data_IF_232974454059
#
_entry.id   IF_232974454059
#
_cell.length_a   1.000
_cell.length_b   1.000
_cell.length_c   1.000
_cell.angle_alpha   90.00
_cell.angle_beta   90.00
_cell.angle_gamma   90.00
#
_symmetry.space_group_name_H-M   'P 1'
#
loop_
_entity.id
_entity.type
_entity.pdbx_description
1 polymer ?
#
# COMPACT_ATOMS: atom_id res chain seq x y z
N UNK A 1 14.18 5.80 10.61
CA UNK A 1 14.01 4.81 9.60
C UNK A 1 12.76 4.20 8.40
N UNK A 2 12.62 4.50 7.53
CA UNK A 2 12.49 4.23 6.98
C UNK A 2 11.68 2.44 6.60
N UNK A 3 10.29 2.13 6.86
CA UNK A 3 10.28 1.10 6.69
C UNK A 3 9.63 0.62 5.30
N UNK A 4 8.97 -1.19 5.11
CA UNK A 4 9.08 -1.46 3.84
C UNK A 4 7.55 -0.45 2.82
N UNK A 5 8.44 -0.53 1.69
CA UNK A 5 7.00 0.08 0.96
C UNK A 5 5.82 -1.17 0.99
N UNK A 6 4.51 -0.50 0.94
CA UNK A 6 3.70 -1.27 1.16
C UNK A 6 3.08 -1.43 -0.66
N UNK A 7 1.96 -2.49 -0.53
CA UNK A 7 1.36 -3.00 -1.83
C UNK A 7 0.28 -3.37 -1.72
N UNK A 8 -0.82 -2.38 -2.63
CA UNK A 8 -1.62 -3.38 -2.65
C UNK A 8 -2.34 -3.63 -3.84
N UNK A 9 -2.73 -4.99 -3.76
CA UNK A 9 -2.93 -5.74 -5.04
C UNK A 9 -3.99 -7.02 -5.01
N UNK A 10 -4.45 -7.62 -5.97
CA UNK A 10 -5.53 -7.85 -6.48
C UNK A 10 -5.06 -9.36 -6.06
N UNK A 11 -5.90 -10.34 -5.52
CA UNK A 11 -5.74 -12.10 -5.44
C UNK A 11 -5.90 -12.74 -6.32
N UNK A 12 -5.41 -13.96 -6.29
CA UNK A 12 -6.45 -14.94 -7.28
C UNK A 12 -7.70 -15.30 -7.13
N UNK A 13 -7.95 -15.29 -5.51
CA UNK A 13 -8.92 -15.41 -4.87
C UNK A 13 -10.38 -14.27 -5.12
N UNK A 14 -10.36 -13.16 -5.66
CA UNK A 14 -11.15 -12.25 -5.72
C UNK A 14 -10.64 -11.11 -4.85
N UNK A 15 -10.18 -11.31 -3.61
CA UNK A 15 -10.09 -10.21 -2.48
C UNK A 15 -8.63 -9.81 -3.04
N UNK A 16 -8.49 -8.54 -2.23
CA UNK A 16 -7.34 -7.61 -2.24
C UNK A 16 -6.23 -7.47 -1.04
N UNK A 17 -5.29 -7.24 -1.13
CA UNK A 17 -4.77 -7.72 -0.18
C UNK A 17 -3.37 -6.05 0.07
N UNK A 18 -2.94 -6.31 1.18
CA UNK A 18 -1.61 -5.11 1.37
C UNK A 18 -0.28 -6.14 1.66
N UNK A 19 0.27 -6.05 1.14
CA UNK A 19 1.99 -6.49 1.57
C UNK A 19 2.90 -5.59 1.54
N UNK A 20 3.82 -6.64 2.07
CA UNK A 20 4.80 -5.64 2.43
C UNK A 20 5.80 -5.66 1.10
N UNK A 21 6.72 -5.05 0.86
CA UNK A 21 7.64 -5.20 -0.32
C UNK A 21 8.67 -6.40 0.14
N UNK A 22 8.42 -7.35 -0.79
CA UNK A 22 9.62 -8.06 -0.26
C UNK A 22 9.14 -8.98 0.40
N UNK A 23 7.98 -9.11 1.34
CA UNK A 23 7.25 -9.70 2.01
C UNK A 23 6.55 -11.13 1.45
N UNK A 24 6.72 -12.43 2.55
CA UNK A 24 5.88 -13.16 1.88
C UNK A 24 4.39 -13.96 2.55
N UNK A 25 3.92 -12.85 3.11
CA UNK A 25 2.53 -12.89 3.20
C UNK A 25 2.35 -11.45 3.45
N UNK A 26 0.86 -11.52 3.22
CA UNK A 26 0.27 -10.32 3.02
C UNK A 26 -0.20 -9.86 4.78
N UNK A 27 -0.21 -8.48 4.92
CA UNK A 27 -0.12 -7.91 6.13
C UNK A 27 -1.82 -7.98 6.50
N UNK A 28 -3.04 -7.93 5.59
CA UNK A 28 -3.97 -7.29 5.53
C UNK A 28 -4.46 -8.12 4.04
N UNK A 29 -5.43 -9.10 4.44
CA UNK A 29 -6.75 -9.40 3.28
C UNK A 29 -7.64 -8.79 3.49
N UNK A 30 -8.59 -8.14 2.06
CA UNK A 30 -9.68 -7.43 2.44
C UNK A 30 -10.38 -7.34 1.50
N UNK A 31 -11.80 -6.99 0.94
CA UNK A 31 -12.71 -7.60 0.16
C UNK A 31 -13.23 -6.83 -0.65
N UNK A 32 -12.55 -5.63 -0.68
CA UNK A 32 -12.29 -4.52 -1.51
C UNK A 32 -10.97 -4.06 -1.67
N UNK A 33 -10.68 -3.09 -3.36
CA UNK A 33 -9.62 -2.01 -3.24
C UNK A 33 -9.35 -1.08 -2.06
N UNK A 34 -10.63 -0.56 -2.21
CA UNK A 34 -11.00 0.25 -1.14
C UNK A 34 -10.45 0.67 0.37
N UNK A 35 -10.82 -0.65 0.77
CA UNK A 35 -10.06 -1.13 2.35
C UNK A 35 -9.04 -1.46 2.16
N UNK A 36 -8.16 -1.93 1.57
CA UNK A 36 -7.14 -2.26 1.19
C UNK A 36 -6.21 -1.11 0.95
N UNK A 37 -6.32 -0.17 0.50
CA UNK A 37 -5.85 1.11 0.26
C UNK A 37 -5.83 1.63 1.76
N UNK A 38 -6.88 1.84 2.34
CA UNK A 38 -7.21 2.39 3.77
C UNK A 38 -6.45 1.81 4.53
N UNK A 39 -6.24 0.47 4.67
CA UNK A 39 -5.16 -0.49 5.91
C UNK A 39 -3.55 0.14 5.26
N UNK A 40 -3.81 -0.33 3.85
CA UNK A 40 -2.32 -0.03 3.16
C UNK A 40 -1.35 1.68 3.56
N UNK A 41 -2.40 2.46 3.62
CA UNK A 41 -2.04 3.99 4.20
C UNK A 41 -1.81 4.14 5.42
N UNK A 42 -2.66 3.56 6.21
CA UNK A 42 -2.11 3.42 7.85
C UNK A 42 -0.83 2.47 8.29
N UNK A 43 -0.32 1.81 7.47
CA UNK A 43 0.64 1.19 7.61
C UNK A 43 2.05 2.08 7.21
N UNK A 44 1.31 2.56 5.64
CA UNK A 44 2.84 3.16 4.90
C UNK A 44 3.24 4.43 5.66
N UNK A 45 2.49 5.04 6.48
CA UNK A 45 2.36 6.43 6.80
C UNK A 45 2.72 5.95 8.42
N UNK A 46 2.71 5.04 9.12
CA UNK A 46 3.41 4.79 10.20
C UNK A 46 5.19 4.79 9.80
N UNK A 47 5.27 3.81 8.86
CA UNK A 47 6.09 3.14 8.53
C UNK A 47 7.56 4.13 7.58
N UNK A 48 6.28 5.67 7.50
CA UNK A 48 7.23 6.67 6.47
C UNK A 48 7.46 6.05 5.31
N UNK A 49 6.64 5.18 4.81
CA UNK A 49 7.76 4.20 3.32
C UNK A 49 6.05 4.67 2.23
N UNK A 50 6.30 4.03 0.93
CA UNK A 50 5.06 4.30 -0.06
C UNK A 50 4.14 3.25 -0.04
N UNK A 51 3.14 4.08 -0.37
CA UNK A 51 1.93 2.89 -0.51
C UNK A 51 2.03 2.75 -2.57
N UNK A 52 1.85 1.43 -3.02
CA UNK A 52 1.83 1.46 -4.40
C UNK A 52 0.65 1.08 -4.62
N UNK A 53 -0.74 0.88 -4.91
CA UNK A 53 -1.72 0.80 -5.18
C UNK A 53 -1.80 0.00 -7.22
N UNK A 54 -2.34 -1.27 -7.05
CA UNK A 54 -2.23 -1.91 -8.58
C UNK A 54 -3.79 -2.31 -8.96
N UNK A 55 -3.47 -2.12 -10.18
CA UNK A 55 -5.33 -2.26 -10.84
C UNK A 55 -5.16 -3.84 -10.51
N UNK A 56 -5.98 -4.73 -11.14
CA UNK A 56 -6.81 -6.18 -11.10
C UNK A 56 -5.45 -6.86 -12.08
N UNK A 57 -5.06 -5.82 -12.78
CA UNK A 57 -4.42 -6.84 -14.01
C UNK A 57 -2.75 -6.70 -13.54
N UNK A 58 -2.35 -5.72 -12.45
CA UNK A 58 -0.89 -5.77 -11.77
C UNK A 58 -0.40 -4.97 -12.51
N UNK A 59 -0.80 -3.67 -12.67
CA UNK A 59 -0.43 -2.37 -13.10
C UNK A 59 -0.58 -1.35 -12.47
N UNK A 60 0.46 -0.36 -11.91
CA UNK A 60 0.87 0.77 -11.26
C UNK A 60 -0.56 1.36 -11.25
N UNK A 61 -1.83 1.51 -10.24
CA UNK A 61 -2.80 2.68 -10.47
C UNK A 61 -2.12 4.13 -9.84
N UNK A 62 -1.41 3.69 -8.37
CA UNK A 62 -1.38 4.59 -7.83
C UNK A 62 0.04 4.53 -7.12
N UNK A 63 0.74 5.87 -6.48
CA UNK A 63 1.61 5.88 -5.59
C UNK A 63 1.59 7.06 -4.59
N UNK A 64 1.62 6.70 -3.38
CA UNK A 64 1.10 7.64 -2.59
C UNK A 64 2.55 7.61 -1.61
N UNK A 65 3.31 8.69 -1.47
CA UNK A 65 4.57 8.43 -0.60
C UNK A 65 3.86 9.25 0.73
N UNK A 66 4.55 8.55 2.06
CA UNK A 66 4.19 9.14 3.12
C UNK A 66 5.31 9.15 3.57
N UNK A 67 6.83 9.27 3.02
CA UNK A 67 8.16 8.92 3.71
C UNK A 67 8.58 10.43 4.30
N UNK A 68 8.96 11.23 3.41
CA UNK A 68 9.82 12.15 4.12
C UNK A 68 9.14 13.32 2.69
N UNK A 69 8.34 14.17 3.51
CA UNK A 69 7.62 15.17 2.63
C UNK A 69 8.32 16.09 3.21
N UNK A 70 9.61 16.69 2.69
CA UNK A 70 10.07 17.89 3.30
C UNK A 70 9.27 18.66 3.75
N UNK A 71 8.41 19.04 2.66
CA UNK A 71 7.33 20.14 3.16
C UNK A 71 6.16 20.04 3.39
N UNK A 72 5.65 20.43 4.41
CA UNK A 72 4.66 19.33 5.24
C UNK A 72 3.49 20.40 4.56
N UNK A 73 3.69 21.60 4.01
CA UNK A 73 2.90 22.11 2.85
C UNK A 73 2.21 21.51 2.00
N UNK A 74 2.19 21.16 1.65
CA UNK A 74 1.79 20.68 0.64
C UNK A 74 0.78 20.30 1.39
N UNK A 75 0.19 20.86 1.27
CA UNK A 75 -0.86 20.00 1.80
C UNK A 75 -0.81 20.45 2.11
#
# INVERSE_FOLDING_TARGET
MKGRNQHVTKRADGNWQVKGEGARRASFVTTTQGEAIKRGRQISSNQHSELITHRPDGRIRAKDSHGHDPFPLRG
#
